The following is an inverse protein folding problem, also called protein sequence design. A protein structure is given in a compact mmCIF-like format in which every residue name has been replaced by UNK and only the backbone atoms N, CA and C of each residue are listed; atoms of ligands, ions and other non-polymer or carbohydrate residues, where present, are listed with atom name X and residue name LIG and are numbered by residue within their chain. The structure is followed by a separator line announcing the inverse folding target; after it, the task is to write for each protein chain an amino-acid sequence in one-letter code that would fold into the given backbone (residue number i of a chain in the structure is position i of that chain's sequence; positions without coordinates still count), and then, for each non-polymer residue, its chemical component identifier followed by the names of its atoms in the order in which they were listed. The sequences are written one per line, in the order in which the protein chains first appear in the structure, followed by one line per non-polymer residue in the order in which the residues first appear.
data_IF_562509119259
#
_entry.id   IF_562509119259
#
_cell.length_a   1.000
_cell.length_b   1.000
_cell.length_c   1.000
_cell.angle_alpha   90.00
_cell.angle_beta   90.00
_cell.angle_gamma   90.00
#
_symmetry.space_group_name_H-M   'P 1'
#
loop_
_entity.id
_entity.type
_entity.pdbx_description
1 polymer ?
#
# COMPACT_ATOMS: atom_id res chain seq x y z
N UNK A 1 -16.12 11.97 1.66
CA UNK A 1 -14.38 12.10 2.09
C UNK A 1 -14.22 10.53 0.99
N UNK A 2 -13.56 10.22 -0.33
CA UNK A 2 -12.99 9.02 -0.71
C UNK A 2 -12.39 8.48 -0.09
N UNK A 3 -12.96 7.30 0.61
CA UNK A 3 -11.42 6.94 1.59
C UNK A 3 -10.54 6.29 0.57
N UNK A 4 -9.19 6.48 0.54
CA UNK A 4 -8.27 5.69 0.37
C UNK A 4 -8.23 4.16 0.67
N UNK A 5 -8.31 3.19 -0.19
CA UNK A 5 -7.75 2.08 0.41
C UNK A 5 -6.58 2.11 0.31
N UNK A 6 -5.39 2.64 0.07
CA UNK A 6 -3.95 2.17 0.19
C UNK A 6 -3.85 2.69 1.88
N UNK A 7 -4.35 3.88 2.36
CA UNK A 7 -4.43 4.51 3.87
C UNK A 7 -5.38 3.49 4.17
N UNK A 8 -6.52 2.78 4.46
CA UNK A 8 -7.38 2.25 5.14
C UNK A 8 -6.69 0.62 5.21
N UNK A 9 -5.56 0.01 4.36
CA UNK A 9 -4.79 -1.13 4.17
C UNK A 9 -3.93 -0.82 5.35
N UNK A 10 -2.89 0.31 5.37
CA UNK A 10 -1.61 0.72 5.99
C UNK A 10 -2.25 0.74 7.59
N UNK A 11 -3.46 1.63 7.63
CA UNK A 11 -4.42 1.63 9.25
C UNK A 11 -4.51 0.44 9.89
N UNK A 12 -4.82 -0.96 8.92
CA UNK A 12 -5.23 -2.28 9.45
C UNK A 12 -4.43 -3.17 9.51
N UNK A 13 -3.66 -3.37 8.57
CA UNK A 13 -2.39 -4.45 8.47
C UNK A 13 -1.29 -4.12 8.61
N UNK A 14 -0.84 -2.90 9.14
CA UNK A 14 0.74 -1.67 9.32
C UNK A 14 1.72 -2.02 8.07
N UNK A 15 1.33 -3.25 7.13
CA UNK A 15 2.28 -3.68 5.96
C UNK A 15 1.33 -3.76 4.41
N UNK A 16 1.74 -3.26 3.45
CA UNK A 16 1.52 -3.50 2.49
C UNK A 16 1.89 -4.58 1.74
N UNK A 17 1.27 -5.88 1.01
CA UNK A 17 1.78 -6.94 0.34
C UNK A 17 0.93 -7.36 -0.86
N UNK A 18 2.09 -7.32 -1.90
CA UNK A 18 0.98 -7.50 -3.49
C UNK A 18 0.62 -8.58 -3.72
N UNK A 19 -0.27 -8.23 -4.05
CA UNK A 19 -1.65 -9.11 -4.54
C UNK A 19 -0.89 -10.61 -5.54
N UNK A 20 -0.22 -10.18 -6.27
CA UNK A 20 0.00 -11.11 -7.19
C UNK A 20 0.35 -12.36 -6.74
N UNK A 21 0.52 -13.53 -7.62
CA UNK A 21 0.94 -15.15 -7.50
C UNK A 21 2.78 -15.12 -7.84
N UNK A 22 3.16 -15.58 -6.53
CA UNK A 22 4.51 -15.83 -6.34
C UNK A 22 5.30 -14.37 -6.09
N UNK A 23 4.48 -13.37 -6.23
CA UNK A 23 5.15 -11.87 -5.75
C UNK A 23 5.50 -11.76 -4.05
N UNK A 24 6.71 -11.62 -3.72
CA UNK A 24 6.71 -11.45 -2.35
C UNK A 24 7.71 -9.72 -1.99
N UNK A 25 6.87 -8.65 -2.92
CA UNK A 25 7.02 -7.78 -2.30
C UNK A 25 6.26 -6.92 -1.60
N UNK A 26 6.94 -6.73 -0.30
CA UNK A 26 6.18 -5.30 0.72
C UNK A 26 6.57 -4.00 0.50
N UNK A 27 5.56 -3.38 1.02
CA UNK A 27 5.57 -1.78 1.42
C UNK A 27 6.53 -1.76 2.23
N UNK A 28 7.94 -1.15 2.53
CA UNK A 28 8.60 -0.81 3.89
C UNK A 28 8.66 0.98 3.82
N UNK A 29 8.18 1.63 5.36
CA UNK A 29 8.22 2.97 5.20
C UNK A 29 9.12 2.79 6.59
N UNK A 30 10.19 3.69 6.38
CA UNK A 30 11.11 4.25 7.45
C UNK A 30 10.29 4.55 8.46
N UNK A 31 9.37 5.34 8.79
CA UNK A 31 8.35 5.87 9.88
C UNK A 31 8.02 4.78 10.72
N UNK A 32 7.98 4.27 11.81
CA UNK A 32 8.07 3.55 12.94
C UNK A 32 5.71 3.86 13.05
N UNK A 33 5.21 3.03 12.40
CA UNK A 33 4.00 3.39 13.12
C UNK A 33 3.81 3.38 14.38
N UNK A 34 3.33 4.58 14.45
CA UNK A 34 2.91 5.62 15.60
C UNK A 34 1.51 6.16 15.99
N UNK A 35 0.98 6.20 17.27
CA UNK A 35 -0.02 6.93 17.61
C UNK A 35 0.24 8.42 17.32
N UNK A 36 -0.95 9.29 16.18
CA UNK A 36 -2.34 8.95 15.64
C UNK A 36 -1.91 7.77 14.48
N UNK A 37 -2.36 6.53 14.23
CA UNK A 37 -2.34 5.29 13.55
C UNK A 37 -2.87 6.12 11.98
N UNK A 38 -3.25 6.95 11.73
CA UNK A 38 -4.52 7.23 10.96
C UNK A 38 -3.84 8.42 10.00
N UNK A 39 -2.45 9.14 10.80
CA UNK A 39 -1.37 10.42 10.08
C UNK A 39 -0.53 9.78 9.85
N UNK A 40 -0.15 8.28 10.44
CA UNK A 40 0.89 7.68 9.85
C UNK A 40 0.43 6.82 8.57
N UNK A 41 -1.06 6.42 8.64
CA UNK A 41 -1.49 5.98 7.83
C UNK A 41 -1.33 6.63 5.97
N UNK A 42 -1.79 7.75 6.43
CA UNK A 42 -1.31 8.84 4.89
C UNK A 42 -0.38 8.96 4.78
N UNK A 43 0.87 9.47 5.35
CA UNK A 43 1.81 9.83 5.27
C UNK A 43 2.32 8.81 4.52
N UNK A 44 2.41 7.31 4.72
CA UNK A 44 2.70 5.91 4.50
C UNK A 44 1.99 5.66 3.33
N UNK A 45 0.89 5.88 2.93
CA UNK A 45 0.04 5.81 1.47
C UNK A 45 0.96 7.05 0.59
N UNK A 46 1.32 8.16 0.77
CA UNK A 46 1.89 8.65 -0.02
C UNK A 46 2.75 8.49 -0.46
N UNK A 47 3.44 7.97 0.19
CA UNK A 47 5.25 7.07 -0.05
C UNK A 47 4.73 5.57 -0.97
N UNK A 48 3.98 5.12 -0.51
CA UNK A 48 3.39 4.04 -1.10
C UNK A 48 2.88 4.27 -2.90
N UNK A 49 2.19 5.28 -3.19
CA UNK A 49 2.40 5.62 -4.15
C UNK A 49 3.43 6.43 -5.08
N UNK A 50 4.12 6.92 -4.43
CA UNK A 50 5.30 7.91 -5.11
C UNK A 50 6.34 6.45 -5.44
N UNK A 51 6.30 5.35 -4.49
CA UNK A 51 7.04 4.09 -5.21
C UNK A 51 6.53 3.10 -6.27
N UNK A 52 5.44 3.74 -6.50
CA UNK A 52 4.27 3.20 -7.68
C UNK A 52 3.74 1.94 -7.10
N UNK A 53 3.34 1.91 -5.70
CA UNK A 53 2.17 0.92 -5.43
C UNK A 53 0.95 1.35 -5.83
N UNK A 54 0.18 0.56 -5.99
CA UNK A 54 -1.36 0.74 -6.94
C UNK A 54 -2.13 0.06 -5.97
N UNK A 55 -3.74 0.03 -6.75
CA UNK A 55 -4.83 -0.61 -6.16
C UNK A 55 -5.19 -1.47 -7.22
N UNK A 56 -5.26 -2.92 -7.12
CA UNK A 56 -5.59 -3.79 -8.41
C UNK A 56 -6.74 -4.08 -8.45
N UNK A 57 -7.44 -4.65 -9.60
CA UNK A 57 -8.83 -5.13 -9.68
C UNK A 57 -9.82 -5.55 -9.33
N UNK A 58 -8.71 -6.83 -8.32
CA UNK A 58 -9.62 -7.03 -6.79
C UNK A 58 -9.90 -6.56 -5.77
N UNK A 59 -9.13 -4.69 -5.49
CA UNK A 59 -9.23 -4.07 -4.58
C UNK A 59 -7.94 -4.52 -3.63
N UNK A 60 -7.22 -5.48 -4.11
CA UNK A 60 -5.91 -5.21 -3.23
C UNK A 60 -5.37 -4.74 -3.83
N UNK A 61 -3.52 -4.62 -3.06
CA UNK A 61 -2.49 -3.54 -3.94
C UNK A 61 -1.65 -4.33 -4.94
N UNK A 62 -0.89 -3.75 -5.79
CA UNK A 62 0.20 -4.20 -6.35
C UNK A 62 1.51 -3.38 -6.11
N UNK A 63 2.46 -3.98 -6.21
CA UNK A 63 3.78 -3.36 -6.40
C UNK A 63 4.02 -2.56 -7.66
N UNK A 64 4.80 -1.66 -7.71
CA UNK A 64 5.34 -0.86 -8.90
C UNK A 64 5.53 -2.35 -9.95
N UNK A 65 6.58 -3.06 -9.94
CA UNK A 65 6.41 -4.19 -10.90
C UNK A 65 5.48 -5.29 -11.60
N UNK A 66 4.46 -5.41 -10.75
CA UNK A 66 3.05 -6.29 -10.99
C UNK A 66 2.50 -5.37 -11.14
N UNK A 67 2.12 -4.20 -11.21
CA UNK A 67 1.09 -3.11 -11.92
C UNK A 67 1.66 -2.62 -13.29
N UNK A 68 2.81 -2.55 -13.79
CA UNK A 68 3.36 -2.75 -14.96
C UNK A 68 2.75 -4.07 -16.09
N UNK A 69 2.45 -4.94 -15.14
CA UNK A 69 2.00 -6.05 -15.88
C UNK A 69 0.27 -5.83 -15.96
N UNK A 70 0.14 -6.06 -17.77
CA UNK A 70 -1.44 -5.97 -17.72
C UNK A 70 -1.25 -7.16 -17.84
N UNK A 71 -2.70 -7.81 -16.93
CA UNK A 71 -3.29 -9.52 -16.89
C UNK A 71 -3.54 -9.41 -18.25
#
# INVERSE_FOLDING_TARGET
MMNDLLEEMLFCEFMLVCESHDCRAFFEFEEVANDPMDEWAKRAAVVARACGWTIGHTGLVKCAKCAVRVD
#
